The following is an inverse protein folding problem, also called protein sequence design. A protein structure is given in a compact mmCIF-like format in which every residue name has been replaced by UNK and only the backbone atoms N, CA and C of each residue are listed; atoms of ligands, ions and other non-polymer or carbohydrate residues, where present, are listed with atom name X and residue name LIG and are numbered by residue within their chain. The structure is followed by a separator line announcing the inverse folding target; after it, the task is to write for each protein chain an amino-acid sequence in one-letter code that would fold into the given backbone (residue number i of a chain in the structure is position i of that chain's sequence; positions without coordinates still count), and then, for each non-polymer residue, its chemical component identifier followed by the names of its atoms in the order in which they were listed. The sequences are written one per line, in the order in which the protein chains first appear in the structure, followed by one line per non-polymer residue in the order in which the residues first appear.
data_IF_966937045954
#
_entry.id   IF_966937045954
#
_cell.length_a   1.000
_cell.length_b   1.000
_cell.length_c   1.000
_cell.angle_alpha   90.00
_cell.angle_beta   90.00
_cell.angle_gamma   90.00
#
_symmetry.space_group_name_H-M   'P 1'
#
loop_
_entity.id
_entity.type
_entity.pdbx_description
1 polymer ?
#
# COMPACT_ATOMS: atom_id res chain seq x y z
N UNK A 1 -7.86 23.11 -9.16
CA UNK A 1 -6.60 23.71 -8.21
C UNK A 1 -5.59 24.33 -9.52
N UNK A 2 -5.31 23.56 -10.23
CA UNK A 2 -4.20 23.76 -11.68
C UNK A 2 -4.66 24.83 -12.18
N UNK A 3 -5.59 25.01 -12.68
CA UNK A 3 -5.85 26.82 -13.11
C UNK A 3 -5.67 27.67 -11.93
N UNK A 4 -5.80 27.64 -10.96
CA UNK A 4 -5.98 28.53 -10.04
C UNK A 4 -4.43 28.35 -9.68
N UNK A 5 -3.23 27.83 -9.49
CA UNK A 5 -2.10 27.73 -9.34
C UNK A 5 -1.56 28.56 -11.00
N UNK A 6 -1.63 28.24 -12.00
CA UNK A 6 -1.35 28.64 -13.05
C UNK A 6 -1.52 30.74 -13.18
N UNK A 7 -2.63 30.64 -12.80
CA UNK A 7 -3.24 32.52 -12.84
C UNK A 7 -2.71 32.83 -11.37
N UNK A 8 -1.52 32.26 -10.92
CA UNK A 8 -0.99 32.65 -9.39
C UNK A 8 0.45 32.77 -10.18
N UNK A 9 1.53 32.01 -10.53
CA UNK A 9 2.04 32.16 -11.47
C UNK A 9 2.33 33.38 -12.86
N UNK A 10 0.81 33.41 -13.25
CA UNK A 10 1.27 34.28 -13.99
C UNK A 10 0.75 35.77 -13.51
N UNK A 11 0.68 35.71 -12.24
CA UNK A 11 0.77 37.09 -11.31
C UNK A 11 1.45 37.51 -11.10
N UNK A 12 2.70 36.74 -10.99
CA UNK A 12 4.08 36.68 -10.40
C UNK A 12 3.94 36.35 -8.69
N UNK A 13 2.66 35.36 -8.09
CA UNK A 13 3.22 35.33 -7.33
C UNK A 13 4.15 33.56 -7.28
N UNK A 14 4.62 33.47 -5.83
CA UNK A 14 5.24 32.05 -6.07
C UNK A 14 4.03 30.55 -6.06
N UNK A 15 3.87 29.73 -6.96
CA UNK A 15 2.73 28.77 -7.46
C UNK A 15 3.31 27.80 -6.31
N UNK A 16 1.87 27.01 -5.56
CA UNK A 16 2.45 26.16 -4.96
C UNK A 16 3.32 24.58 -5.30
N UNK A 17 2.63 24.69 -7.03
CA UNK A 17 3.30 23.65 -7.81
C UNK A 17 3.74 24.35 -9.29
N UNK A 18 4.99 23.39 -9.38
CA UNK A 18 5.63 24.65 -10.96
C UNK A 18 4.91 23.48 -11.77
N UNK A 19 4.38 23.33 -12.59
CA UNK A 19 4.27 22.72 -13.77
C UNK A 19 4.69 22.69 -14.80
N UNK A 20 5.92 23.68 -15.04
CA UNK A 20 7.38 23.39 -15.75
C UNK A 20 7.84 22.48 -15.42
N UNK A 21 8.39 22.14 -14.58
CA UNK A 21 8.39 20.54 -13.99
C UNK A 21 7.53 19.21 -15.18
N UNK A 22 6.74 19.22 -15.39
CA UNK A 22 6.06 18.46 -15.98
C UNK A 22 6.73 18.18 -17.58
N UNK A 23 7.22 19.29 -17.92
CA UNK A 23 8.03 19.18 -19.44
C UNK A 23 8.89 18.29 -19.43
N UNK A 24 9.67 17.87 -18.16
CA UNK A 24 10.98 16.88 -18.01
C UNK A 24 9.71 15.45 -18.49
N UNK A 25 10.29 14.83 -18.83
CA UNK A 25 10.02 13.17 -19.81
C UNK A 25 9.81 12.45 -17.98
N UNK A 26 10.97 12.26 -17.83
CA UNK A 26 10.85 11.31 -16.71
C UNK A 26 10.59 11.99 -15.30
N UNK A 27 9.83 12.92 -14.72
CA UNK A 27 8.92 13.65 -13.86
C UNK A 27 7.81 12.99 -14.45
N UNK A 28 7.32 13.77 -16.08
CA UNK A 28 6.08 13.25 -16.13
C UNK A 28 5.51 12.11 -16.02
N UNK A 29 6.23 10.91 -16.45
CA UNK A 29 6.16 9.24 -17.05
C UNK A 29 6.54 8.95 -15.39
N UNK A 30 7.37 9.31 -14.68
CA UNK A 30 7.38 8.87 -13.69
C UNK A 30 6.69 9.32 -12.30
N UNK A 31 6.22 10.34 -12.31
CA UNK A 31 4.46 10.95 -11.58
C UNK A 31 3.24 9.47 -12.70
N UNK A 32 3.41 9.52 -13.66
CA UNK A 32 2.26 8.74 -14.46
C UNK A 32 2.48 7.32 -13.38
N UNK A 33 3.67 6.58 -13.45
CA UNK A 33 3.77 4.96 -12.89
C UNK A 33 3.75 5.52 -11.35
N UNK A 34 3.90 6.27 -10.67
CA UNK A 34 3.72 6.05 -9.48
C UNK A 34 2.28 6.67 -9.10
N UNK A 35 1.27 6.84 -9.83
CA UNK A 35 -0.19 6.58 -9.95
C UNK A 35 -0.67 5.83 -9.89
N UNK A 36 0.06 4.75 -10.99
CA UNK A 36 -0.78 4.14 -11.65
C UNK A 36 -0.13 2.75 -10.49
N UNK A 37 0.76 2.80 -9.98
CA UNK A 37 1.56 1.91 -8.85
C UNK A 37 0.45 1.84 -7.47
N UNK A 38 0.82 3.26 -7.16
CA UNK A 38 -0.07 3.41 -6.13
C UNK A 38 -1.39 3.29 -6.23
N UNK A 39 -2.22 2.99 -7.38
CA UNK A 39 -3.74 2.65 -7.72
C UNK A 39 -3.38 1.08 -7.68
N UNK A 40 -2.98 -0.07 -8.23
CA UNK A 40 -3.23 -1.40 -7.72
C UNK A 40 -2.47 -1.38 -6.59
N UNK A 41 -1.74 -1.09 -6.03
CA UNK A 41 -1.28 -1.60 -4.41
C UNK A 41 -1.61 -1.33 -3.35
N UNK A 42 -2.95 -0.04 -3.34
CA UNK A 42 -3.30 -0.07 -1.97
C UNK A 42 -5.04 -0.74 -2.34
N UNK A 43 -5.18 -0.63 -4.27
CA UNK A 43 -6.82 -1.36 -3.90
C UNK A 43 -6.34 -2.80 -3.86
N UNK A 44 -5.49 -3.43 -4.09
CA UNK A 44 -5.13 -5.15 -3.93
C UNK A 44 -5.40 -5.37 -2.38
N UNK A 45 -4.37 -4.63 -1.45
CA UNK A 45 -3.99 -4.69 -0.34
C UNK A 45 -5.81 -4.52 0.70
N UNK A 46 -6.44 -3.19 0.49
CA UNK A 46 -7.94 -3.53 0.51
C UNK A 46 -8.75 -4.52 0.27
N UNK A 47 -8.62 -5.46 -0.89
CA UNK A 47 -9.68 -6.50 -1.37
C UNK A 47 -9.08 -7.44 -0.86
N UNK A 48 -7.79 -7.68 -0.23
CA UNK A 48 -7.32 -8.95 0.51
C UNK A 48 -7.83 -8.72 1.95
N UNK A 49 -7.63 -7.53 2.13
CA UNK A 49 -8.25 -7.53 3.89
C UNK A 49 -9.49 -7.68 3.74
N UNK A 50 -10.47 -7.30 3.08
CA UNK A 50 -11.84 -7.38 3.31
C UNK A 50 -11.91 -8.91 3.15
N UNK A 51 -11.21 -9.50 2.15
CA UNK A 51 -11.47 -11.06 1.78
C UNK A 51 -10.88 -11.94 2.90
N UNK A 52 -10.01 -11.74 3.82
CA UNK A 52 -9.25 -12.52 4.57
C UNK A 52 -10.16 -11.80 6.20
N UNK A 53 -10.74 -11.24 6.34
CA UNK A 53 -11.86 -10.66 7.05
C UNK A 53 -12.92 -11.23 6.94
N UNK A 54 -13.51 -11.44 5.84
CA UNK A 54 -14.80 -11.94 5.66
C UNK A 54 -15.12 -13.13 5.16
N UNK A 55 -14.12 -13.77 4.10
CA UNK A 55 -14.45 -14.92 3.77
C UNK A 55 -13.71 -16.14 4.66
N UNK A 56 -12.69 -15.51 5.10
CA UNK A 56 -11.84 -16.34 5.88
C UNK A 56 -12.08 -16.10 7.42
N UNK A 57 -12.56 -15.42 7.61
CA UNK A 57 -13.01 -14.92 8.92
C UNK A 57 -12.45 -14.85 9.71
N UNK A 58 -10.96 -14.26 9.87
CA UNK A 58 -9.89 -14.33 10.62
C UNK A 58 -10.16 -12.55 10.99
N UNK A 59 -9.81 -12.43 11.87
CA UNK A 59 -9.44 -11.17 13.07
C UNK A 59 -9.07 -10.23 12.31
N UNK A 60 -8.88 -8.97 11.96
CA UNK A 60 -7.90 -7.75 12.24
C UNK A 60 -6.66 -8.23 12.40
N UNK A 61 -5.80 -8.45 13.78
CA UNK A 61 -5.02 -8.98 14.12
C UNK A 61 -4.21 -10.06 13.29
N UNK A 62 -5.41 -10.74 13.37
CA UNK A 62 -4.75 -12.05 12.68
C UNK A 62 -4.69 -11.79 10.80
N UNK A 63 -5.84 -11.02 10.34
CA UNK A 63 -5.04 -10.40 8.89
C UNK A 63 -3.64 -9.66 8.86
N UNK A 64 -3.85 -8.85 10.04
CA UNK A 64 -1.94 -7.98 9.69
C UNK A 64 -1.02 -9.38 9.83
N UNK A 65 -1.19 -10.50 10.54
CA UNK A 65 -0.49 -11.17 10.79
C UNK A 65 -0.17 -12.33 9.41
N UNK A 66 -1.48 -12.28 8.82
CA UNK A 66 -0.96 -13.13 7.50
C UNK A 66 -0.29 -11.81 6.71
N UNK A 67 -0.11 -10.53 6.75
CA UNK A 67 0.56 -9.63 5.75
C UNK A 67 1.78 -9.78 6.15
N UNK A 68 2.46 -10.58 7.16
CA UNK A 68 3.44 -10.41 7.98
C UNK A 68 4.86 -10.91 6.53
N UNK A 69 4.66 -11.80 6.12
CA UNK A 69 5.19 -12.20 5.13
C UNK A 69 6.14 -11.93 3.75
N UNK A 70 4.64 -10.60 4.03
CA UNK A 70 4.71 -9.65 2.47
C UNK A 70 5.72 -8.17 3.39
N UNK A 71 5.10 -8.11 5.06
CA UNK A 71 5.91 -6.77 5.42
C UNK A 71 7.59 -7.25 5.83
N UNK A 72 7.97 -7.81 5.83
CA UNK A 72 9.13 -8.98 6.15
C UNK A 72 9.67 -8.95 4.29
N UNK A 73 9.40 -8.99 3.32
CA UNK A 73 9.76 -9.82 2.17
C UNK A 73 10.08 -7.78 1.62
N UNK A 74 8.84 -6.92 2.23
CA UNK A 74 9.74 -5.53 1.50
C UNK A 74 10.78 -4.94 2.29
N UNK A 75 10.60 -5.14 3.54
CA UNK A 75 11.73 -4.86 4.52
C UNK A 75 13.35 -5.10 3.94
N UNK A 76 12.98 -6.55 3.63
CA UNK A 76 14.35 -7.44 2.81
C UNK A 76 15.03 -6.37 1.15
N UNK A 77 13.76 -6.25 0.62
CA UNK A 77 14.21 -6.17 -0.82
C UNK A 77 14.57 -4.66 -1.17
N UNK A 78 13.77 -4.11 -0.22
CA UNK A 78 14.11 -2.55 -0.10
C UNK A 78 15.00 -1.87 -0.23
N UNK A 79 16.35 -2.26 0.49
CA UNK A 79 17.58 -2.50 0.85
C UNK A 79 18.20 -2.59 -0.45
N UNK A 80 17.55 -3.53 -0.98
CA UNK A 80 18.39 -4.74 -2.15
C UNK A 80 18.42 -4.26 -3.39
N UNK A 81 17.07 -2.90 -3.80
CA UNK A 81 17.23 -2.87 -4.69
C UNK A 81 17.81 -1.29 -4.88
N UNK A 82 18.32 -0.55 -3.78
CA UNK A 82 19.75 0.32 -4.13
C UNK A 82 20.82 -0.59 -4.53
N UNK A 83 21.10 -1.67 -3.63
CA UNK A 83 22.79 -2.23 -4.70
C UNK A 83 21.78 -3.04 -6.07
N UNK A 84 20.94 -3.04 -6.36
CA UNK A 84 21.04 -3.84 -7.57
C UNK A 84 20.61 -2.27 -9.05
N UNK A 85 20.12 -1.22 -8.45
CA UNK A 85 20.05 0.37 -9.11
C UNK A 85 21.25 0.24 -9.57
N UNK A 86 22.42 0.12 -8.79
CA UNK A 86 24.18 0.34 -8.95
C UNK A 86 24.14 0.13 -9.99
N UNK A 87 23.98 -1.45 -9.89
CA UNK A 87 24.32 -2.63 -10.66
C UNK A 87 23.53 -2.30 -12.16
N UNK A 88 22.45 -2.32 -12.54
CA UNK A 88 21.52 -2.68 -13.39
C UNK A 88 20.93 -1.62 -13.79
N UNK A 89 20.94 -0.24 -13.01
CA UNK A 89 20.25 0.80 -13.47
C UNK A 89 18.45 0.74 -12.89
N UNK A 90 18.05 1.94 -11.98
CA UNK A 90 16.94 1.89 -11.03
C UNK A 90 15.75 1.87 -12.20
N UNK A 91 16.09 1.88 -13.44
CA UNK A 91 14.64 1.91 -14.12
C UNK A 91 14.40 0.16 -14.29
N UNK A 92 15.26 -0.68 -14.19
CA UNK A 92 15.03 -2.13 -14.61
C UNK A 92 14.93 -2.62 -13.48
N UNK A 93 15.36 -1.98 -11.98
CA UNK A 93 15.24 -2.66 -10.39
C UNK A 93 13.45 -2.02 -10.71
N UNK A 94 12.64 -0.73 -10.45
CA UNK A 94 11.53 -0.94 -11.01
C UNK A 94 10.72 -1.78 -11.48
N UNK A 95 10.96 -1.61 -12.50
CA UNK A 95 10.12 -2.76 -14.01
C UNK A 95 10.17 -3.99 -13.50
N UNK A 96 11.28 -4.78 -12.83
CA UNK A 96 10.96 -6.17 -12.16
C UNK A 96 10.22 -6.02 -11.13
N UNK A 97 10.52 -5.30 -10.10
CA UNK A 97 9.67 -4.68 -9.19
C UNK A 97 8.13 -5.27 -9.21
N UNK A 98 7.56 -4.08 -10.72
CA UNK A 98 6.64 -3.79 -10.60
C UNK A 98 5.81 -5.54 -11.70
N UNK A 99 7.13 -6.02 -12.57
CA UNK A 99 6.60 -7.53 -13.12
C UNK A 99 6.35 -8.45 -11.52
N UNK A 100 7.53 -8.71 -10.72
CA UNK A 100 6.99 -9.65 -9.88
C UNK A 100 5.67 -9.63 -9.14
N UNK A 101 5.05 -7.67 -8.75
CA UNK A 101 4.18 -7.22 -8.23
C UNK A 101 2.36 -8.19 -9.23
N UNK A 102 2.74 -7.91 -10.24
CA UNK A 102 1.84 -8.45 -11.29
C UNK A 102 1.87 -9.96 -11.14
N UNK A 103 2.46 -10.62 -11.11
CA UNK A 103 2.90 -12.04 -11.35
C UNK A 103 2.44 -12.37 -9.74
N UNK A 104 2.60 -11.97 -8.92
CA UNK A 104 1.77 -11.99 -7.76
C UNK A 104 0.24 -12.24 -7.38
N UNK A 105 -0.09 -10.81 -8.32
CA UNK A 105 -1.74 -10.46 -8.06
C UNK A 105 -2.10 -11.86 -9.49
N UNK A 106 -1.73 -11.97 -10.47
CA UNK A 106 -2.25 -12.84 -11.19
C UNK A 106 -2.34 -14.26 -10.58
N UNK A 107 -1.27 -14.53 -9.92
CA UNK A 107 -1.49 -15.74 -8.95
C UNK A 107 -2.34 -15.58 -7.74
N UNK A 108 -2.60 -14.59 -7.41
CA UNK A 108 -3.85 -14.40 -6.12
C UNK A 108 -4.99 -14.55 -6.88
N UNK A 109 -5.41 -14.48 -8.12
CA UNK A 109 -6.50 -14.30 -9.09
C UNK A 109 -7.03 -15.97 -9.44
N UNK A 110 -5.64 -16.88 -9.64
CA UNK A 110 -5.76 -18.25 -10.01
C UNK A 110 -5.65 -18.85 -8.54
N UNK A 111 -5.11 -18.53 -7.40
CA UNK A 111 -5.21 -19.41 -6.27
C UNK A 111 -6.36 -19.26 -5.47
N UNK A 112 -6.96 -18.09 -5.50
CA UNK A 112 -8.27 -17.62 -4.66
C UNK A 112 -9.94 -18.11 -4.71
N UNK A 113 -10.13 -19.15 -3.86
CA UNK A 113 -10.85 -19.85 -4.16
C UNK A 113 -12.09 -19.86 -2.38
N UNK A 114 -12.49 -20.20 -2.45
CA UNK A 114 -13.42 -20.38 -1.05
C UNK A 114 -12.56 -21.37 0.12
N UNK A 115 -12.40 -22.33 -0.66
CA UNK A 115 -11.51 -23.40 -0.10
C UNK A 115 -10.59 -23.20 0.38
N UNK A 116 -9.28 -22.41 -0.20
CA UNK A 116 -8.18 -22.13 -0.38
C UNK A 116 -7.75 -21.72 0.35
N UNK A 117 -6.44 -22.40 1.68
CA UNK A 117 -6.17 -22.34 3.00
C UNK A 117 -5.24 -20.81 2.59
N UNK A 118 -5.18 -20.59 4.03
CA UNK A 118 -4.66 -18.99 4.33
C UNK A 118 -2.99 -19.45 3.47
N UNK A 119 -2.49 -20.21 4.10
CA UNK A 119 -0.91 -20.24 4.30
C UNK A 119 -0.80 -20.48 2.73
N UNK A 120 -1.43 -20.87 1.70
CA UNK A 120 -0.91 -20.67 0.22
C UNK A 120 -0.87 -19.32 -0.35
N UNK A 121 -1.21 -18.43 0.22
CA UNK A 121 -1.45 -16.65 -0.11
C UNK A 121 0.07 -16.47 0.16
N UNK A 122 0.62 -16.99 1.69
CA UNK A 122 2.13 -16.84 2.18
C UNK A 122 3.56 -16.71 0.56
N UNK A 123 3.43 -17.41 0.19
CA UNK A 123 4.61 -17.78 -1.22
C UNK A 123 4.12 -16.15 -1.75
N UNK A 124 3.22 -16.42 -2.34
CA UNK A 124 2.47 -15.14 -3.22
C UNK A 124 2.82 -13.83 -2.64
N UNK A 125 2.25 -13.35 -1.20
CA UNK A 125 2.92 -12.56 -0.33
C UNK A 125 3.75 -12.11 -0.21
N UNK A 126 5.09 -13.12 -0.11
CA UNK A 126 6.63 -13.01 -0.06
C UNK A 126 6.91 -12.65 -1.76
N UNK A 127 6.03 -13.34 -2.62
CA UNK A 127 6.70 -12.29 -3.88
C UNK A 127 6.03 -11.05 -4.78
N UNK A 128 5.02 -11.16 -3.72
CA UNK A 128 3.99 -9.13 -3.79
C UNK A 128 5.09 -8.44 -3.18
N UNK A 129 5.34 -8.68 -2.11
CA UNK A 129 6.23 -7.65 -0.91
C UNK A 129 7.42 -7.30 -1.66
N UNK A 130 8.31 -8.01 -2.07
CA UNK A 130 10.01 -8.47 -3.06
C UNK A 130 9.47 -7.54 -4.18
N UNK A 131 8.28 -7.34 -4.84
CA UNK A 131 8.36 -6.55 -5.82
C UNK A 131 7.71 -5.02 -5.50
N UNK A 132 7.00 -4.68 -4.49
CA UNK A 132 6.65 -3.66 -3.56
C UNK A 132 7.92 -3.19 -3.35
N UNK A 133 8.93 -3.90 -2.65
CA UNK A 133 10.33 -3.26 -2.13
C UNK A 133 11.23 -2.81 -3.22
N UNK A 134 11.14 -3.54 -4.49
CA UNK A 134 12.32 -3.41 -5.18
C UNK A 134 11.25 -1.81 -5.96
N UNK A 135 10.18 -2.12 -6.16
CA UNK A 135 9.45 -1.13 -6.76
C UNK A 135 9.50 0.71 -6.47
N UNK A 136 9.33 0.32 -4.56
CA UNK A 136 8.65 1.94 -4.63
C UNK A 136 10.09 2.63 -3.68
N UNK A 137 11.34 1.51 -3.43
CA UNK A 137 12.19 2.09 -3.12
C UNK A 137 13.30 3.21 -4.02
N UNK A 138 13.11 2.97 -5.68
CA UNK A 138 13.83 3.37 -6.64
C UNK A 138 12.67 4.61 -7.40
N UNK A 139 11.33 4.03 -7.48
CA UNK A 139 10.75 4.67 -7.98
C UNK A 139 10.44 6.76 -7.76
N UNK A 140 10.60 6.69 -6.36
CA UNK A 140 10.87 8.70 -5.80
C UNK A 140 12.01 8.94 -6.02
N UNK A 141 13.10 7.76 -6.07
CA UNK A 141 14.62 8.46 -6.60
C UNK A 141 14.51 9.27 -8.00
N UNK A 142 13.96 8.07 -8.74
CA UNK A 142 13.97 8.26 -10.27
C UNK A 142 13.12 9.43 -11.02
N UNK A 143 11.98 9.68 -10.03
CA UNK A 143 11.09 11.20 -10.48
C UNK A 143 11.81 11.95 -10.12
N UNK A 144 12.45 12.12 -9.19
CA UNK A 144 13.21 13.38 -8.41
C UNK A 144 14.94 13.83 -8.94
N UNK A 145 15.07 12.68 -9.49
CA UNK A 145 16.83 12.79 -10.13
C UNK A 145 15.98 13.81 -11.73
N UNK A 146 14.93 13.19 -12.34
CA UNK A 146 14.57 14.13 -13.42
C UNK A 146 14.39 15.31 -13.71
N UNK A 147 14.34 16.12 -12.38
CA UNK A 147 14.39 17.29 -12.19
C UNK A 147 15.36 18.29 -11.82
N UNK A 148 15.65 19.57 -11.68
CA UNK A 148 16.80 20.25 -11.18
C UNK A 148 16.55 20.20 -9.37
N UNK A 149 17.88 20.55 -8.81
CA UNK A 149 17.81 19.41 -7.69
C UNK A 149 16.99 21.17 -6.69
N UNK A 150 17.36 21.95 -6.93
CA UNK A 150 16.72 23.01 -6.01
C UNK A 150 15.06 23.18 -6.21
N UNK A 151 14.44 22.46 -7.14
CA UNK A 151 12.96 21.95 -7.60
C UNK A 151 12.62 20.75 -7.02
N UNK A 152 13.39 20.11 -6.28
CA UNK A 152 12.95 18.42 -5.86
C UNK A 152 12.38 18.28 -4.53
N UNK A 153 11.90 19.85 -3.55
CA UNK A 153 11.02 19.32 -3.06
C UNK A 153 9.35 19.85 -3.48
N UNK A 154 9.39 20.17 -4.20
CA UNK A 154 8.02 20.69 -5.16
C UNK A 154 7.99 19.44 -5.73
N UNK A 155 8.46 18.74 -6.14
CA UNK A 155 8.92 17.48 -7.18
C UNK A 155 8.53 16.15 -5.89
N UNK A 156 8.64 16.19 -4.72
CA UNK A 156 8.55 15.03 -3.64
C UNK A 156 6.76 15.17 -3.48
N UNK A 157 6.60 16.68 -2.87
CA UNK A 157 5.34 16.43 -2.75
C UNK A 157 4.45 16.58 -3.43
N UNK A 158 4.63 16.72 -4.98
CA UNK A 158 3.78 16.44 -6.45
C UNK A 158 3.89 14.78 -5.83
N UNK A 159 4.90 14.07 -5.92
CA UNK A 159 5.00 12.86 -5.85
C UNK A 159 3.90 11.89 -4.57
N UNK A 160 4.24 12.82 -3.84
CA UNK A 160 3.35 12.69 -2.62
C UNK A 160 1.68 12.40 -2.94
N UNK A 161 1.33 13.79 -3.25
CA UNK A 161 0.28 13.92 -3.74
C UNK A 161 -0.36 13.17 -4.82
N UNK A 162 0.13 12.68 -5.63
CA UNK A 162 0.05 11.95 -7.17
C UNK A 162 -0.45 10.43 -6.26
N UNK A 163 0.69 10.06 -5.42
CA UNK A 163 1.02 8.81 -5.09
C UNK A 163 -0.77 8.70 -4.03
N UNK A 164 -1.34 9.92 -2.93
CA UNK A 164 -2.24 9.51 -2.61
C UNK A 164 -3.80 9.98 -3.34
N UNK A 165 -3.64 10.68 -4.11
CA UNK A 165 -4.63 10.40 -4.92
C UNK A 165 -4.69 9.14 -5.77
N UNK A 166 -3.72 8.42 -6.33
CA UNK A 166 -3.71 7.23 -7.14
C UNK A 166 -4.11 6.14 -6.00
N UNK A 167 -3.76 5.74 -4.74
CA UNK A 167 -4.11 5.09 -3.80
C UNK A 167 -5.87 5.33 -3.55
N UNK A 168 -6.39 6.35 -3.51
CA UNK A 168 -7.79 6.62 -3.32
C UNK A 168 -8.55 6.28 -4.60
N UNK A 169 -8.16 6.38 -5.62
CA UNK A 169 -8.49 5.64 -6.85
C UNK A 169 -8.67 4.34 -7.54
N UNK A 170 -7.56 3.83 -6.83
CA UNK A 170 -6.84 2.57 -6.64
C UNK A 170 -8.48 1.69 -5.65
N UNK A 171 -8.17 2.11 -4.34
CA UNK A 171 -9.81 1.90 -3.29
C UNK A 171 -11.18 2.16 -4.21
N UNK A 172 -10.79 3.02 -5.04
CA UNK A 172 -12.40 3.20 -5.11
C UNK A 172 -12.91 2.14 -6.77
N UNK A 173 -11.82 2.14 -7.67
CA UNK A 173 -12.07 1.84 -8.73
C UNK A 173 -12.33 -0.04 -9.00
N UNK A 174 -10.89 -0.67 -7.70
CA UNK A 174 -11.08 -1.27 -7.29
C UNK A 174 -12.15 -2.04 -6.80
N UNK A 175 -12.46 -1.46 -5.45
CA UNK A 175 -13.92 -1.47 -4.91
C UNK A 175 -14.59 -1.46 -5.51
N UNK A 176 -15.03 -0.81 -6.55
CA UNK A 176 -16.20 -0.99 -7.67
C UNK A 176 -16.55 -2.13 -8.79
N UNK A 177 -15.47 -2.30 -9.12
CA UNK A 177 -14.88 -3.48 -9.18
C UNK A 177 -15.51 -5.11 -8.33
N UNK A 178 -14.82 -5.11 -7.18
CA UNK A 178 -15.51 -6.28 -6.17
C UNK A 178 -16.78 -5.94 -5.82
N UNK A 179 -17.71 -4.65 -5.75
CA UNK A 179 -18.98 -4.86 -5.95
C UNK A 179 -19.61 -5.10 -6.84
N UNK A 180 -19.37 -4.77 -8.15
CA UNK A 180 -19.96 -5.07 -8.84
C UNK A 180 -20.31 -6.86 -9.19
N UNK A 181 -18.76 -7.59 -8.86
CA UNK A 181 -18.71 -8.57 -9.04
C UNK A 181 -19.48 -9.56 -8.14
N UNK A 182 -19.77 -8.81 -6.97
CA UNK A 182 -20.48 -9.55 -5.68
C UNK A 182 -21.63 -9.31 -6.26
N UNK A 183 -22.28 -8.54 -6.98
CA UNK A 183 -23.88 -7.80 -7.03
C UNK A 183 -24.22 -9.23 -8.00
N UNK A 184 -23.51 -9.21 -9.07
CA UNK A 184 -23.84 -9.92 -10.37
C UNK A 184 -23.38 -11.42 -10.15
N UNK A 185 -22.24 -12.06 -9.56
CA UNK A 185 -22.25 -13.18 -9.26
C UNK A 185 -23.19 -13.59 -8.28
N UNK A 186 -23.32 -12.65 -7.39
CA UNK A 186 -24.43 -13.14 -5.95
C UNK A 186 -25.66 -13.40 -6.62
N UNK A 187 -26.22 -12.36 -7.65
CA UNK A 187 -27.79 -12.61 -8.11
C UNK A 187 -27.65 -13.93 -9.11
N UNK A 188 -26.19 -14.26 -9.38
CA UNK A 188 -26.58 -15.67 -10.31
C UNK A 188 -26.75 -16.53 -9.53
N UNK A 189 -25.87 -16.62 -8.79
CA UNK A 189 -26.16 -18.18 -7.76
C UNK A 189 -27.70 -17.74 -6.91
N UNK A 190 -27.73 -16.76 -6.77
CA UNK A 190 -29.40 -16.67 -6.11
C UNK A 190 -30.55 -17.51 -7.18
N UNK A 191 -30.25 -16.46 -8.43
CA UNK A 191 -30.64 -17.55 -9.56
C UNK A 191 -30.93 -18.93 -10.38
N UNK A 192 -29.37 -19.14 -9.97
CA UNK A 192 -29.07 -20.75 -10.55
C UNK A 192 -29.50 -21.44 -9.46
N UNK A 193 -30.00 -21.56 -8.35
CA UNK A 193 -30.58 -22.08 -6.97
C UNK A 193 -29.05 -23.32 -6.69
N UNK A 194 -27.81 -22.77 -6.74
CA UNK A 194 -26.66 -23.67 -6.05
C UNK A 194 -27.41 -24.20 -4.57
N UNK A 195 -28.49 -23.53 -3.61
CA UNK A 195 -29.02 -24.27 -2.77
C UNK A 195 -30.34 -25.15 -3.48
N UNK A 196 -30.15 -25.63 -3.88
CA UNK A 196 -31.06 -27.08 -3.88
C UNK A 196 -32.18 -26.90 -3.49
N UNK A 197 -33.24 -26.07 -3.45
CA UNK A 197 -34.43 -25.34 -3.07
C UNK A 197 -34.70 -24.89 -1.54
N UNK A 198 -35.67 -23.83 -1.34
CA UNK A 198 -36.41 -23.22 -0.41
C UNK A 198 -35.88 -21.51 0.58
N UNK A 199 -35.12 -21.12 -0.46
CA UNK A 199 -35.47 -19.49 0.31
C UNK A 199 -36.81 -18.83 -0.05
N UNK A 200 -37.37 -18.03 0.73
CA UNK A 200 -38.64 -17.54 0.77
C UNK A 200 -38.04 -16.40 -0.01
N UNK A 201 -39.38 -16.00 -0.99
CA UNK A 201 -39.54 -14.75 -1.31
C UNK A 201 -38.63 -13.56 -0.42
N UNK A 202 -38.97 -13.02 1.11
CA UNK A 202 -38.63 -12.58 1.99
C UNK A 202 -36.90 -12.55 2.03
N UNK A 203 -36.36 -13.56 2.11
CA UNK A 203 -34.82 -13.72 1.98
C UNK A 203 -34.11 -13.92 0.83
N UNK A 204 -34.57 -13.72 0.02
CA UNK A 204 -34.00 -13.54 -1.57
C UNK A 204 -34.10 -11.85 -1.86
N UNK A 205 -35.48 -11.02 -1.29
CA UNK A 205 -35.52 -9.53 -1.35
C UNK A 205 -34.25 -9.11 -0.15
N UNK A 206 -33.97 -10.01 0.63
CA UNK A 206 -33.05 -8.90 1.89
C UNK A 206 -31.74 -9.49 1.54
N UNK A 207 -31.53 -11.05 0.77
CA UNK A 207 -29.86 -10.98 0.03
C UNK A 207 -29.74 -9.97 -1.06
N UNK A 208 -30.78 -10.02 -1.95
CA UNK A 208 -30.88 -9.06 -3.22
C UNK A 208 -30.16 -7.98 -2.91
N UNK A 209 -30.95 -7.45 -1.32
CA UNK A 209 -31.06 -5.94 -1.08
C UNK A 209 -28.93 -5.58 -0.67
N UNK A 210 -28.75 -6.64 0.03
CA UNK A 210 -27.05 -6.83 0.99
C UNK A 210 -26.65 -7.11 -0.49
N UNK A 211 -26.71 -7.85 -1.36
CA UNK A 211 -25.97 -7.79 -2.92
C UNK A 211 -25.82 -6.72 -3.73
N UNK A 212 -26.99 -6.15 -3.61
CA UNK A 212 -26.51 -4.44 -3.89
C UNK A 212 -26.09 -3.11 -2.76
N UNK A 213 -26.43 -3.33 -2.19
CA UNK A 213 -25.66 -2.73 -0.95
C UNK A 213 -24.42 -2.55 -1.05
N UNK A 214 -23.30 -3.79 -1.43
CA UNK A 214 -21.97 -4.17 -1.63
C UNK A 214 -21.12 -4.10 -0.25
N UNK A 215 -21.10 -3.19 0.11
CA UNK A 215 -19.84 -2.88 1.37
C UNK A 215 -20.39 -1.86 2.11
N UNK A 216 -21.61 -0.82 1.79
CA UNK A 216 -22.16 -0.19 2.32
C UNK A 216 -22.68 0.20 4.18
N UNK A 217 -22.94 -1.40 4.11
CA UNK A 217 -23.49 -2.17 5.06
C UNK A 217 -22.79 -2.43 5.91
N UNK A 218 -21.31 -2.44 5.61
CA UNK A 218 -20.02 -2.96 6.24
C UNK A 218 -19.73 -4.25 5.66
N UNK A 219 -18.50 -5.07 6.46
CA UNK A 219 -18.08 -6.38 5.87
C UNK A 219 -18.61 -7.11 6.76
N UNK A 220 -19.37 -8.34 5.77
CA UNK A 220 -19.41 -8.97 6.61
C UNK A 220 -21.14 -9.46 7.60
N UNK A 221 -21.92 -8.49 7.33
CA UNK A 221 -23.07 -8.12 8.18
C UNK A 221 -24.41 -8.96 7.23
N UNK A 222 -25.24 -10.29 8.09
CA UNK A 222 -26.35 -10.60 7.50
C UNK A 222 -27.04 -9.62 8.01
N UNK A 223 -28.30 -9.67 6.69
CA UNK A 223 -29.28 -8.97 7.33
C UNK A 223 -30.06 -9.36 8.38
N UNK A 224 -30.66 -8.40 9.51
CA UNK A 224 -31.17 -8.85 10.34
C UNK A 224 -32.87 -9.45 10.09
N UNK A 225 -32.80 -10.11 11.29
CA UNK A 225 -34.58 -11.38 10.88
C UNK A 225 -34.38 -12.09 9.69
N UNK A 226 -33.00 -12.57 9.36
CA UNK A 226 -32.75 -13.89 8.59
C UNK A 226 -33.16 -15.28 9.73
N UNK A 227 -34.13 -16.18 9.29
CA UNK A 227 -33.87 -17.47 9.90
C UNK A 227 -33.11 -18.32 10.12
N UNK A 228 -32.67 -19.10 11.05
CA UNK A 228 -31.38 -19.31 11.27
C UNK A 228 -31.43 -20.79 10.05
N UNK A 229 -32.32 -21.33 9.41
CA UNK A 229 -32.39 -22.38 8.71
C UNK A 229 -32.02 -21.63 7.47
N UNK A 230 -31.52 -20.32 6.92
CA UNK A 230 -30.90 -19.73 5.51
C UNK A 230 -29.57 -19.07 6.03
N UNK A 231 -29.44 -18.77 7.42
CA UNK A 231 -28.05 -18.39 7.45
C UNK A 231 -27.25 -19.05 6.38
N UNK A 232 -26.70 -20.37 6.88
CA UNK A 232 -25.81 -21.42 6.04
C UNK A 232 -26.05 -21.02 4.24
N UNK A 233 -27.25 -20.60 3.96
CA UNK A 233 -27.18 -20.50 1.99
C UNK A 233 -26.68 -18.96 1.88
N UNK A 234 -27.07 -18.36 2.73
CA UNK A 234 -26.36 -16.98 2.44
C UNK A 234 -25.49 -16.85 2.74
N UNK A 235 -24.73 -17.11 3.49
CA UNK A 235 -23.46 -16.83 3.91
C UNK A 235 -22.23 -17.68 2.44
N UNK A 236 -23.08 -18.95 2.09
CA UNK A 236 -22.24 -19.43 0.73
C UNK A 236 -22.38 -18.51 0.39
N UNK A 237 -23.60 -18.06 -0.31
CA UNK A 237 -23.54 -17.53 -1.60
C UNK A 237 -23.00 -16.02 -1.45
N UNK A 238 -22.79 -15.28 -0.49
CA UNK A 238 -21.82 -14.05 -0.33
C UNK A 238 -20.36 -14.73 -0.06
N UNK A 239 -19.83 -15.29 0.39
CA UNK A 239 -18.65 -15.87 0.62
C UNK A 239 -18.13 -16.14 -0.80
N UNK A 240 -18.60 -16.94 -1.61
CA UNK A 240 -19.05 -16.74 -2.98
C UNK A 240 -18.56 -15.73 -4.30
N UNK A 241 -19.66 -14.97 -3.94
CA UNK A 241 -19.62 -13.45 -4.67
C UNK A 241 -18.38 -12.96 -4.46
N UNK A 242 -18.32 -12.81 -2.94
CA UNK A 242 -17.04 -11.69 -2.29
C UNK A 242 -15.60 -12.71 -3.25
N UNK A 243 -15.35 -13.74 -2.69
CA UNK A 243 -14.31 -14.71 -3.23
C UNK A 243 -14.49 -14.76 -4.78
N UNK A 244 -15.05 -14.24 -5.67
CA UNK A 244 -15.14 -13.94 -7.29
C UNK A 244 -14.97 -12.42 -7.65
N UNK A 245 -15.06 -11.57 -6.63
CA UNK A 245 -15.15 -10.41 -6.98
C UNK A 245 -13.56 -10.17 -6.34
N UNK A 246 -13.15 -11.03 -5.35
CA UNK A 246 -11.42 -10.87 -5.10
C UNK A 246 -10.48 -11.12 -6.31
N UNK A 247 -11.38 -12.29 -6.79
CA UNK A 247 -10.27 -12.96 -8.33
C UNK A 247 -9.85 -11.28 -8.99
N UNK A 248 -11.34 -11.55 -9.42
CA UNK A 248 -11.30 -9.88 -10.48
C UNK A 248 -10.61 -8.61 -10.41
N UNK A 249 -11.15 -8.59 -9.06
CA UNK A 249 -10.32 -7.01 -8.17
C UNK A 249 -8.96 -7.59 -8.37
N UNK A 250 -8.18 -8.72 -7.90
CA UNK A 250 -6.90 -8.80 -7.80
C UNK A 250 -6.69 -8.90 -9.56
N UNK A 251 -6.88 -9.31 -10.48
CA UNK A 251 -7.00 -9.31 -11.73
C UNK A 251 -6.63 -8.02 -12.04
N UNK A 252 -8.02 -7.24 -12.15
CA UNK A 252 -7.79 -5.45 -12.32
C UNK A 252 -6.66 -4.91 -12.08
N UNK A 253 -6.29 -5.06 -10.82
CA UNK A 253 -5.21 -4.98 -9.79
C UNK A 253 -3.86 -5.27 -10.85
N UNK A 254 -3.51 -6.43 -11.49
CA UNK A 254 -2.87 -7.15 -11.94
C UNK A 254 -2.11 -6.28 -12.77
N UNK A 255 -3.88 -6.08 -14.12
CA UNK A 255 -3.60 -5.34 -15.47
C UNK A 255 -2.71 -3.71 -15.07
N UNK A 256 -3.32 -3.08 -13.99
CA UNK A 256 -2.68 -1.68 -13.71
C UNK A 256 -1.56 -2.07 -13.16
N UNK A 257 -1.22 -2.97 -12.44
CA UNK A 257 0.62 -2.79 -11.86
C UNK A 257 1.26 -3.03 -13.78
N UNK A 258 0.66 -3.86 -13.99
CA UNK A 258 1.16 -4.30 -15.79
C UNK A 258 1.41 -3.00 -16.47
N UNK A 259 0.72 -2.18 -16.39
CA UNK A 259 0.51 -0.89 -17.44
C UNK A 259 1.63 -0.05 -16.98
N UNK A 260 1.85 -0.20 -15.44
CA UNK A 260 2.68 0.38 -14.91
C UNK A 260 4.12 0.30 -15.26
N UNK A 261 4.10 -1.30 -15.23
CA UNK A 261 5.45 -1.82 -15.50
C UNK A 261 6.09 -1.57 -16.97
N UNK A 262 5.16 -1.45 -18.21
CA UNK A 262 5.11 -0.84 -19.32
C UNK A 262 5.54 0.64 -19.51
N UNK A 263 4.93 1.50 -18.10
CA UNK A 263 5.41 2.95 -18.31
C UNK A 263 6.20 3.20 -17.33
N UNK A 264 7.13 2.50 -16.99
CA UNK A 264 8.16 2.15 -16.12
C UNK A 264 9.21 2.18 -17.35
N UNK A 265 9.07 1.94 -17.96
CA UNK A 265 9.87 1.47 -19.90
C UNK A 265 9.95 3.04 -20.34
N UNK A 266 9.48 4.11 -20.08
CA UNK A 266 9.02 4.92 -20.46
C UNK A 266 9.98 6.30 -19.72
N UNK A 267 9.98 5.23 -18.65
CA UNK A 267 11.61 6.42 -17.44
C UNK A 267 12.60 6.37 -18.10
N UNK A 268 13.67 7.75 -18.81
CA UNK A 268 14.59 7.54 -19.53
C UNK A 268 15.93 7.13 -18.53
N UNK A 269 16.66 6.16 -18.86
CA UNK A 269 17.53 5.60 -17.91
C UNK A 269 18.65 6.41 -17.60
N UNK A 270 18.37 7.22 -16.28
CA UNK A 270 19.53 7.61 -15.73
C UNK A 270 20.59 6.69 -15.62
N UNK A 271 21.54 6.62 -16.64
CA UNK A 271 22.83 6.21 -16.42
C UNK A 271 23.33 6.94 -15.81
N UNK A 272 23.71 7.30 -14.72
CA UNK A 272 24.87 8.01 -14.18
C UNK A 272 26.06 8.12 -14.83
N UNK A 273 25.91 9.22 -15.95
CA UNK A 273 27.32 9.46 -16.56
C UNK A 273 28.16 10.22 -15.30
N UNK A 274 27.95 9.48 -14.38
CA UNK A 274 29.35 9.84 -13.62
C UNK A 274 30.54 10.37 -14.20
N UNK A 275 30.37 11.21 -15.30
CA UNK A 275 31.70 12.32 -15.73
C UNK A 275 31.77 13.05 -14.46
N UNK A 276 31.69 12.80 -13.23
CA UNK A 276 32.17 13.70 -12.12
C UNK A 276 33.72 13.41 -12.06
N UNK A 277 34.79 14.01 -13.13
CA UNK A 277 35.77 14.36 -12.90
C UNK A 277 36.22 13.70 -11.53
N UNK A 278 36.68 13.01 -11.02
CA UNK A 278 36.97 13.05 -9.49
C UNK A 278 38.32 13.21 -9.38
N UNK A 279 37.56 15.14 -9.22
CA UNK A 279 38.32 15.86 -8.30
C UNK A 279 38.49 15.46 -6.94
N UNK A 280 39.49 15.15 -6.65
CA UNK A 280 39.60 14.92 -5.01
C UNK A 280 39.50 16.11 -4.68
N UNK A 281 38.50 16.62 -4.23
CA UNK A 281 37.87 17.29 -3.06
C UNK A 281 37.43 16.28 -2.38
N UNK A 282 38.19 16.03 -0.96
CA UNK A 282 38.04 16.04 -0.14
C UNK A 282 36.36 16.22 0.58
N UNK A 283 35.88 14.86 0.84
CA UNK A 283 34.29 15.00 1.75
C UNK A 283 34.24 16.07 2.36
N UNK A 284 33.31 17.39 1.48
CA UNK A 284 33.14 18.08 2.00
C UNK A 284 31.93 17.87 3.53
N UNK A 285 32.29 18.80 4.31
CA UNK A 285 31.10 18.55 5.65
C UNK A 285 29.77 18.80 4.88
N UNK A 286 29.55 19.40 4.20
CA UNK A 286 27.96 19.19 3.71
C UNK A 286 27.45 18.20 3.50
N UNK A 287 28.57 17.23 3.07
CA UNK A 287 27.71 15.28 2.48
C UNK A 287 27.03 14.78 4.03
N UNK A 288 27.96 15.49 4.69
CA UNK A 288 27.51 14.75 5.92
C UNK A 288 26.20 15.36 6.54
N UNK A 289 26.28 16.74 6.53
CA UNK A 289 24.97 17.38 6.88
C UNK A 289 23.43 17.31 6.04
N UNK A 290 24.18 16.89 4.99
CA UNK A 290 22.74 16.12 3.95
C UNK A 290 22.11 14.95 4.86
N UNK A 291 22.92 13.98 5.09
CA UNK A 291 22.82 12.78 5.46
C UNK A 291 22.21 12.90 6.94
N UNK A 292 22.82 13.42 7.77
CA UNK A 292 22.37 13.64 9.04
C UNK A 292 21.00 14.79 8.99
N UNK A 293 21.10 15.77 7.81
CA UNK A 293 19.11 16.45 7.14
C UNK A 293 17.96 15.60 6.96
N UNK A 294 18.55 14.55 6.29
CA UNK A 294 17.84 12.89 5.50
C UNK A 294 17.25 12.25 6.97
N UNK A 295 18.09 11.91 7.92
CA UNK A 295 17.87 11.00 8.91
C UNK A 295 17.12 12.04 9.94
N UNK A 296 17.22 13.53 9.80
CA UNK A 296 16.31 13.71 10.88
C UNK A 296 14.91 14.28 10.19
N UNK A 297 14.66 14.24 9.01
CA UNK A 297 13.86 14.28 8.72
C UNK A 297 12.35 12.82 8.69
N UNK A 298 13.48 12.04 8.55
CA UNK A 298 12.69 10.55 8.50
C UNK A 298 12.68 10.07 10.57
N UNK A 299 13.42 10.96 10.73
CA UNK A 299 13.00 10.86 12.43
C UNK A 299 11.73 11.55 12.38
N UNK A 300 11.69 12.80 12.06
CA UNK A 300 10.38 13.90 12.51
C UNK A 300 9.47 13.18 12.17
N UNK A 301 9.48 12.62 10.50
CA UNK A 301 8.21 11.82 10.08
C UNK A 301 7.86 10.86 11.08
N UNK A 302 8.65 9.85 11.82
CA UNK A 302 7.99 8.93 12.12
C UNK A 302 7.40 9.20 13.72
N UNK A 303 8.22 11.19 14.25
CA UNK A 303 7.50 11.40 15.58
C UNK A 303 6.47 11.83 15.48
N UNK A 304 6.04 12.39 14.20
CA UNK A 304 4.60 12.98 13.67
C UNK A 304 3.70 11.68 13.76
N UNK A 305 4.42 10.55 12.99
CA UNK A 305 3.22 9.61 13.07
C UNK A 305 3.41 8.76 14.31
N UNK A 306 4.22 8.99 15.38
CA UNK A 306 3.65 8.70 16.71
C UNK A 306 3.03 9.49 17.43
N UNK A 307 2.86 10.40 17.39
CA UNK A 307 2.10 11.69 18.48
C UNK A 307 0.67 11.45 17.56
N UNK A 308 0.27 10.76 16.28
CA UNK A 308 -0.92 10.63 15.93
C UNK A 308 -1.24 9.65 16.53
N UNK A 309 -0.81 8.88 16.30
CA UNK A 309 -1.07 7.08 17.19
C UNK A 309 -1.37 7.09 18.62
N UNK A 310 -0.94 7.89 19.33
CA UNK A 310 -0.69 8.32 20.28
C UNK A 310 -2.10 9.58 21.17
N UNK A 311 -2.24 10.15 19.94
CA UNK A 311 -3.12 11.29 20.27
C UNK A 311 -4.97 10.22 19.59
N UNK A 312 -4.54 9.72 18.80
CA UNK A 312 -5.86 8.11 18.90
C UNK A 312 -5.97 7.52 19.86
N UNK A 313 -4.74 6.81 20.42
CA UNK A 313 -5.49 5.69 21.73
C UNK A 313 -5.46 6.95 23.09
N UNK A 314 -5.00 8.62 22.69
CA UNK A 314 -5.89 8.86 24.03
C UNK A 314 -6.93 9.39 23.67
N UNK A 315 -7.51 9.90 22.67
CA UNK A 315 -8.49 9.85 22.40
C UNK A 315 -9.46 8.42 22.70
N UNK A 316 -8.77 7.46 22.17
CA UNK A 316 -9.86 6.26 22.73
C UNK A 316 -9.72 6.21 23.90
N UNK A 317 -8.70 5.98 24.56
CA UNK A 317 -9.11 6.18 26.18
C UNK A 317 -9.69 7.37 27.04
N UNK A 318 -10.28 7.90 26.98
CA UNK A 318 -11.51 9.43 27.09
C UNK A 318 -12.53 9.08 26.44
N UNK A 319 -13.08 8.40 25.41
CA UNK A 319 -14.15 8.40 24.65
C UNK A 319 -14.85 7.05 25.05
N UNK A 320 -15.76 6.97 26.05
CA UNK A 320 -16.44 5.91 25.94
C UNK A 320 -17.11 5.19 25.16
N UNK A 321 -18.08 6.00 24.30
CA UNK A 321 -18.52 5.25 23.19
C UNK A 321 -18.02 4.23 22.31
N UNK A 322 -16.52 4.77 22.13
CA UNK A 322 -15.12 4.65 21.15
C UNK A 322 -15.16 2.89 21.54
N UNK A 323 -14.62 2.74 23.49
CA UNK A 323 -14.72 1.48 24.25
C UNK A 323 -15.81 0.89 23.92
N UNK A 324 -16.66 0.99 24.22
CA UNK A 324 -17.99 0.10 23.94
C UNK A 324 -18.09 0.17 22.96
N UNK A 325 -18.05 0.29 21.64
CA UNK A 325 -17.88 -0.28 19.96
C UNK A 325 -16.90 -0.92 20.05
N UNK A 326 -15.66 -0.78 20.49
CA UNK A 326 -14.79 -1.70 20.24
C UNK A 326 -14.65 -2.89 21.32
N UNK A 327 -15.14 -2.49 22.57
CA UNK A 327 -15.17 -3.90 22.88
C UNK A 327 -16.26 -4.91 22.90
N UNK A 328 -17.34 -4.37 21.44
CA UNK A 328 -18.54 -5.30 20.60
C UNK A 328 -18.59 -5.37 19.50
N UNK A 329 -17.63 -4.60 19.17
CA UNK A 329 -17.07 -4.97 17.56
C UNK A 329 -15.91 -5.45 16.98
N UNK A 330 -14.15 -5.13 17.96
CA UNK A 330 -13.10 -5.54 17.76
C UNK A 330 -12.30 -5.38 18.92
N UNK A 331 -12.85 -6.16 19.86
CA UNK A 331 -12.28 -6.66 21.40
C UNK A 331 -10.62 -6.57 21.04
N UNK A 332 -10.03 -7.22 20.63
CA UNK A 332 -8.51 -7.49 20.39
C UNK A 332 -7.96 -5.74 19.92
N UNK A 333 -8.57 -4.82 18.76
CA UNK A 333 -7.94 -3.89 18.72
C UNK A 333 -8.33 -2.84 20.13
N UNK A 334 -9.32 -2.90 20.51
CA UNK A 334 -9.82 -2.20 21.88
C UNK A 334 -8.67 -2.71 22.80
N UNK A 335 -8.05 -3.94 23.29
CA UNK A 335 -7.44 -4.44 23.88
C UNK A 335 -5.80 -3.63 23.21
N UNK A 336 -5.45 -3.67 22.40
CA UNK A 336 -4.44 -3.24 22.10
C UNK A 336 -4.14 -1.69 21.85
N UNK A 337 -5.32 -0.88 21.82
CA UNK A 337 -5.59 0.67 21.74
C UNK A 337 -5.42 0.62 23.58
N UNK A 338 -5.95 0.08 24.30
CA UNK A 338 -6.38 0.72 26.11
C UNK A 338 -5.05 0.23 26.54
N UNK A 339 -4.18 -0.86 26.47
CA UNK A 339 -3.25 -1.19 27.42
C UNK A 339 -2.14 -1.49 27.02
N UNK A 340 -1.64 -1.47 25.48
CA UNK A 340 -0.20 -1.67 24.61
C UNK A 340 0.60 -0.58 23.77
N UNK A 341 -0.52 -0.11 23.06
CA UNK A 341 0.20 1.33 21.87
C UNK A 341 1.04 1.96 22.14
N UNK A 342 1.11 2.59 23.35
CA UNK A 342 2.59 3.33 23.58
C UNK A 342 3.67 2.86 24.09
N UNK A 343 3.31 1.79 24.69
CA UNK A 343 4.76 0.94 25.48
C UNK A 343 5.32 0.17 24.33
N UNK A 344 4.64 -0.66 23.36
CA UNK A 344 5.00 -1.72 23.05
C UNK A 344 5.25 -0.90 21.58
N UNK A 345 5.25 -0.02 20.86
CA UNK A 345 5.38 1.12 19.62
C UNK A 345 7.17 1.77 20.35
N UNK A 346 6.95 2.23 21.24
CA UNK A 346 8.47 2.54 22.00
C UNK A 346 9.61 1.81 22.18
N UNK A 347 8.89 0.23 21.91
CA UNK A 347 10.11 -0.83 22.32
C UNK A 347 10.59 -0.81 21.25
N UNK A 348 9.09 -1.64 20.41
CA UNK A 348 9.85 -2.13 19.10
C UNK A 348 10.35 -1.05 18.44
N UNK A 349 10.08 -0.11 17.80
CA UNK A 349 10.45 1.32 17.03
C UNK A 349 11.69 1.70 17.66
N UNK A 350 11.98 1.90 19.27
CA UNK A 350 13.13 2.20 19.93
C UNK A 350 14.29 1.08 19.88
N UNK A 351 14.02 0.37 19.93
CA UNK A 351 14.75 -1.51 19.37
C UNK A 351 15.15 -1.36 18.31
N UNK A 352 14.12 -1.50 17.12
CA UNK A 352 14.84 -0.71 15.58
C UNK A 352 16.01 0.38 15.47
N UNK A 353 15.67 1.43 15.88
CA UNK A 353 16.27 2.50 15.73
C UNK A 353 17.77 2.03 16.76
N UNK A 354 17.71 1.54 18.02
CA UNK A 354 19.02 1.24 18.50
C UNK A 354 19.92 0.32 17.71
N UNK A 355 18.89 -0.57 17.06
CA UNK A 355 19.62 -1.62 16.02
C UNK A 355 20.00 -0.85 14.76
N UNK A 356 19.60 -0.21 14.21
CA UNK A 356 20.13 0.47 12.91
C UNK A 356 20.97 1.56 13.34
N UNK A 357 21.41 2.16 14.25
CA UNK A 357 22.48 3.14 15.36
C UNK A 357 23.24 2.09 15.20
N UNK A 358 23.66 1.33 15.24
CA UNK A 358 24.39 -0.10 16.09
C UNK A 358 25.22 -0.49 14.51
N UNK A 359 23.99 -0.95 13.63
CA UNK A 359 24.48 -1.46 12.32
C UNK A 359 25.47 -0.51 11.58
N UNK A 360 24.95 0.92 11.64
CA UNK A 360 25.37 2.27 10.58
C UNK A 360 26.56 2.64 11.61
N UNK A 361 27.11 2.28 12.70
CA UNK A 361 28.69 3.09 12.99
C UNK A 361 29.67 2.64 11.77
N UNK A 362 30.16 3.76 11.49
CA UNK A 362 31.11 3.47 10.64
C UNK A 362 32.23 2.86 11.27
N UNK A 363 32.98 1.56 10.98
CA UNK A 363 34.49 1.54 11.82
C UNK A 363 35.23 2.65 11.78
N UNK A 364 35.21 2.93 12.80
CA UNK A 364 36.44 4.33 12.95
C UNK A 364 37.80 3.15 12.04
N UNK A 365 38.09 3.77 11.13
CA UNK A 365 39.68 3.36 10.80
C UNK A 365 40.75 3.71 11.57
N UNK A 366 41.24 2.43 11.92
CA UNK A 366 42.65 2.24 13.19
C UNK A 366 43.50 3.59 12.09
N UNK A 367 43.78 4.58 12.37
CA UNK A 367 45.22 5.13 11.99
C UNK A 367 46.30 4.29 11.83
N UNK A 368 46.86 4.36 10.44
CA UNK A 368 47.93 4.01 10.11
C UNK A 368 49.11 4.63 11.40
N UNK A 369 49.97 3.85 11.94
CA UNK A 369 51.22 4.42 13.27
C UNK A 369 52.34 4.43 11.64
N UNK A 370 52.74 5.97 11.42
CA UNK A 370 53.52 6.27 11.18
C UNK A 370 54.93 6.95 12.22
N UNK A 371 55.94 6.04 12.61
CA UNK A 371 57.40 6.61 12.69
C UNK A 371 57.53 5.28 13.36
#
# INVERSE_FOLDING_TARGET
FSYYDILRARKGKVPLFDFSLLRFPGFRFGLFTVFIVAMGEFGAVFIFSIYFQTVKQLSAVQTGITFLPMAISVFIFAPIAGLLANRFGPRWVVTTGMVLEAIALFSIFAITSVSTPVYDYYPVLVVYGAGVGLAISQLTSVVLMSIPWQKAGIGSGANNTVRQVGSAFGIAVIGAVLVAIISSVGQADVAADIAQSTLPASAKAMLDGLLNAGLSNGVGQLPPGLPQQYVQVVVTVINHAITEGTRWAAFTAAIFVSFGALSSLLIPNPRAKTDAKATTTTVSRDSRVLGDRISAIIIVQFAVIIGLLAAISWDYSQNAFMQQWFRDNAPAIGFFLNSYLGTVLIAVIGGALLFWRVMIKPRAGRKPSNS
#
